data_IF_852364494906
#
_entry.id   IF_852364494906
#
_cell.length_a   1.000
_cell.length_b   1.000
_cell.length_c   1.000
_cell.angle_alpha   90.00
_cell.angle_beta   90.00
_cell.angle_gamma   90.00
#
_symmetry.space_group_name_H-M   'P 1'
#
loop_
_entity.id
_entity.type
_entity.pdbx_description
1 polymer ?
#
# COMPACT_ATOMS: atom_id res chain seq x y z
N UNK A 1 -27.38 -15.30 5.58
CA UNK A 1 -26.86 -14.62 4.43
C UNK A 1 -26.02 -13.80 4.71
N UNK A 2 -24.73 -13.93 4.06
CA UNK A 2 -23.79 -13.24 4.86
C UNK A 2 -23.49 -11.77 3.47
N UNK A 3 -24.17 -10.62 4.39
CA UNK A 3 -24.65 -9.03 3.69
C UNK A 3 -23.30 -8.90 2.65
N UNK A 4 -23.40 -8.74 1.22
CA UNK A 4 -21.82 -8.24 0.65
C UNK A 4 -21.72 -6.86 1.00
N UNK A 5 -20.81 -6.80 2.10
CA UNK A 5 -20.33 -5.46 2.74
C UNK A 5 -19.80 -4.74 1.36
N UNK A 6 -19.51 -3.60 0.90
CA UNK A 6 -19.35 -3.38 -0.55
C UNK A 6 -17.65 -3.50 -0.10
N UNK A 7 -16.65 -4.14 -1.46
CA UNK A 7 -15.45 -4.26 -1.52
C UNK A 7 -14.85 -3.26 -0.47
N UNK A 8 -13.92 -3.55 0.42
CA UNK A 8 -13.03 -2.51 1.25
C UNK A 8 -12.40 -1.37 0.56
N UNK A 9 -12.23 -0.43 0.91
CA UNK A 9 -11.21 0.78 -0.32
C UNK A 9 -9.59 0.79 0.57
N UNK A 10 -8.73 1.34 -0.20
CA UNK A 10 -7.57 1.40 0.67
C UNK A 10 -8.01 3.29 0.98
N UNK A 11 -7.53 3.89 1.95
CA UNK A 11 -7.72 5.12 2.02
C UNK A 11 -6.30 5.88 1.07
N UNK A 12 -5.72 7.10 1.04
CA UNK A 12 -4.86 7.33 1.09
C UNK A 12 -4.43 8.04 1.81
N UNK A 13 -3.36 9.56 1.84
CA UNK A 13 -2.52 10.28 2.56
C UNK A 13 -3.82 11.66 3.27
N UNK A 14 -4.54 11.49 2.16
CA UNK A 14 -5.68 13.13 2.24
C UNK A 14 -7.00 12.45 2.53
N UNK A 15 -7.03 11.12 3.07
CA UNK A 15 -8.64 10.82 3.63
C UNK A 15 -9.45 10.47 1.92
N UNK A 16 -8.98 10.04 1.17
CA UNK A 16 -10.01 9.76 -0.17
C UNK A 16 -9.92 8.09 0.15
N UNK A 17 -11.04 7.80 -0.11
CA UNK A 17 -11.28 6.21 -0.47
C UNK A 17 -10.95 6.06 -1.63
N UNK A 18 -10.34 4.67 -2.28
CA UNK A 18 -9.60 4.15 -3.68
C UNK A 18 -9.71 2.89 -3.47
N UNK A 19 -10.04 2.47 -4.79
CA UNK A 19 -10.84 1.35 -5.51
C UNK A 19 -9.49 0.38 -6.68
N UNK A 20 -8.98 -0.12 -5.85
CA UNK A 20 -7.36 -0.92 -7.13
C UNK A 20 -7.08 0.09 -7.81
N UNK A 21 -6.39 1.23 -6.72
CA UNK A 21 -5.62 2.45 -7.30
C UNK A 21 -4.12 1.77 -7.79
N UNK A 22 -3.62 1.95 -9.11
CA UNK A 22 -2.34 1.93 -10.02
C UNK A 22 -1.45 2.48 -8.92
N UNK A 23 -1.33 3.52 -8.11
CA UNK A 23 -0.32 4.62 -7.62
C UNK A 23 -0.86 5.12 -6.35
N UNK A 24 0.11 5.07 -5.20
CA UNK A 24 -0.23 4.58 -3.60
C UNK A 24 1.28 5.06 -3.04
N UNK A 25 1.02 6.61 -1.94
CA UNK A 25 1.89 6.98 -1.13
C UNK A 25 1.84 6.33 0.08
N UNK A 26 3.00 5.66 0.72
CA UNK A 26 3.10 4.84 1.72
C UNK A 26 3.59 6.02 2.71
N UNK A 27 4.48 6.84 2.34
CA UNK A 27 5.22 7.96 3.09
C UNK A 27 4.92 9.03 3.09
N UNK A 28 3.49 9.08 3.63
CA UNK A 28 2.75 10.55 3.57
C UNK A 28 3.69 11.95 4.05
N UNK A 29 4.02 11.61 4.51
CA UNK A 29 4.94 12.76 5.74
C UNK A 29 6.09 13.21 4.72
N UNK A 30 6.44 12.71 4.34
CA UNK A 30 8.35 13.00 3.05
C UNK A 30 7.76 12.44 1.76
N UNK A 31 6.75 11.19 1.18
CA UNK A 31 6.94 10.76 0.37
C UNK A 31 8.31 10.78 -0.36
N UNK A 32 8.72 9.42 0.63
CA UNK A 32 10.29 8.43 0.04
C UNK A 32 9.90 7.16 -0.07
N UNK A 33 8.85 6.60 0.10
CA UNK A 33 8.23 5.50 -0.11
C UNK A 33 6.57 5.62 -0.75
N UNK A 34 6.64 4.96 -2.36
CA UNK A 34 5.32 5.01 -2.99
C UNK A 34 4.95 4.01 -4.15
N UNK A 35 3.37 2.97 -4.06
CA UNK A 35 3.43 2.51 -5.05
C UNK A 35 3.76 2.88 -6.06
N UNK A 36 4.11 1.76 -7.43
CA UNK A 36 3.19 2.32 -8.88
C UNK A 36 3.31 1.76 -9.66
N UNK A 37 2.63 1.97 -10.50
CA UNK A 37 1.92 0.56 -11.70
C UNK A 37 1.37 -0.57 -11.30
N UNK A 38 0.65 -0.54 -10.40
CA UNK A 38 -0.57 -1.74 -9.13
C UNK A 38 -1.14 -1.83 -10.41
N UNK A 39 -1.24 -3.70 -10.63
CA UNK A 39 -2.23 -4.53 -11.24
C UNK A 39 -2.60 -5.12 -10.16
N UNK A 40 -3.91 -4.91 -10.03
CA UNK A 40 -4.52 -5.60 -8.91
C UNK A 40 -5.11 -7.32 -9.82
N UNK A 41 -5.13 -7.89 -9.26
CA UNK A 41 -5.31 -9.24 -9.88
C UNK A 41 -6.47 -9.69 -9.10
N UNK A 42 -6.45 -9.75 -7.39
CA UNK A 42 -7.84 -10.07 -6.82
C UNK A 42 -7.95 -8.60 -5.42
N UNK A 43 -9.14 -8.56 -5.53
CA UNK A 43 -10.27 -7.49 -4.75
C UNK A 43 -11.32 -8.16 -4.26
N UNK A 44 -11.21 -8.32 -2.90
CA UNK A 44 -12.22 -9.54 -1.90
C UNK A 44 -12.46 -8.31 -0.85
N UNK A 45 -13.31 -9.32 -0.08
CA UNK A 45 -14.00 -8.08 0.95
C UNK A 45 -13.12 -8.63 2.30
N UNK A 46 -11.93 -9.10 2.16
CA UNK A 46 -11.31 -9.79 3.14
C UNK A 46 -9.79 -9.79 2.51
N UNK A 47 -9.55 -9.55 1.71
CA UNK A 47 -7.98 -9.35 1.03
C UNK A 47 -8.16 -8.78 -0.12
N UNK A 48 -6.98 -8.27 -0.74
CA UNK A 48 -6.37 -7.48 -2.62
C UNK A 48 -4.83 -8.13 -2.27
N UNK A 49 -4.69 -8.25 -3.52
CA UNK A 49 -3.44 -8.34 -4.26
C UNK A 49 -3.27 -7.88 -5.08
N UNK A 50 -2.20 -7.07 -5.49
CA UNK A 50 -1.23 -6.76 -6.38
C UNK A 50 -0.14 -6.81 -6.86
N UNK A 51 0.59 -6.65 -8.39
CA UNK A 51 1.94 -6.60 -8.83
C UNK A 51 2.25 -5.17 -9.14
N UNK A 52 3.16 -4.57 -8.57
CA UNK A 52 4.21 -3.21 -9.30
C UNK A 52 5.40 -2.83 -8.56
N UNK A 53 5.60 -1.66 -8.37
CA UNK A 53 6.72 -1.18 -7.95
C UNK A 53 6.68 -0.50 -6.46
N UNK A 54 7.41 -0.79 -5.58
CA UNK A 54 8.30 -0.08 -4.58
C UNK A 54 9.21 0.93 -5.28
N UNK A 55 8.65 2.20 -5.04
CA UNK A 55 9.35 3.21 -5.57
C UNK A 55 10.11 3.98 -4.20
N UNK A 56 11.08 4.05 -4.00
CA UNK A 56 12.25 4.12 -2.63
C UNK A 56 13.25 5.23 -2.74
N UNK A 57 13.27 6.00 -1.74
CA UNK A 57 14.62 7.30 -1.79
C UNK A 57 15.66 6.61 -0.94
N UNK A 58 16.71 6.21 -1.22
CA UNK A 58 17.84 5.80 -1.11
C UNK A 58 18.18 6.55 0.44
N UNK A 59 17.94 8.02 0.17
CA UNK A 59 18.42 8.91 1.36
C UNK A 59 20.33 9.03 1.59
N UNK A 60 20.70 8.90 0.73
CA UNK A 60 22.11 9.14 0.74
C UNK A 60 22.85 10.12 -0.05
N UNK A 61 23.80 10.95 0.28
CA UNK A 61 23.62 10.98 2.03
C UNK A 61 22.67 11.23 2.89
N UNK A 62 21.49 12.42 2.06
CA UNK A 62 20.84 12.70 2.98
C UNK A 62 19.32 12.74 1.68
N UNK A 63 18.04 12.51 2.48
CA UNK A 63 16.60 12.45 1.67
C UNK A 63 16.50 13.62 0.77
N UNK A 64 16.96 14.53 0.66
CA UNK A 64 17.11 15.44 -0.31
C UNK A 64 17.79 15.66 -1.54
N UNK A 65 19.47 14.90 -1.40
CA UNK A 65 19.99 14.46 -2.07
C UNK A 65 19.73 12.97 -2.73
N UNK A 66 19.54 12.40 -2.42
CA UNK A 66 19.42 10.91 -2.15
C UNK A 66 18.37 10.40 -3.53
N UNK A 67 18.28 9.15 -4.23
CA UNK A 67 17.85 8.61 -5.34
C UNK A 67 16.75 8.09 -5.28
N UNK A 68 15.59 7.89 -5.90
CA UNK A 68 14.91 6.95 -5.72
C UNK A 68 15.01 5.72 -6.97
N UNK A 69 14.35 4.36 -6.42
CA UNK A 69 15.06 3.48 -6.65
C UNK A 69 13.48 2.43 -7.01
N UNK A 70 13.29 1.73 -7.48
CA UNK A 70 12.12 1.07 -8.13
C UNK A 70 12.37 -0.45 -8.04
N UNK A 71 11.62 -1.24 -7.13
CA UNK A 71 11.66 -2.37 -6.65
C UNK A 71 10.60 -3.14 -7.20
N UNK A 72 10.31 -4.04 -7.92
CA UNK A 72 9.22 -5.20 -7.97
C UNK A 72 8.96 -5.81 -7.04
N UNK A 73 7.52 -5.29 -6.24
CA UNK A 73 6.86 -5.97 -5.40
C UNK A 73 5.57 -6.76 -5.48
N UNK A 74 4.96 -7.38 -4.66
CA UNK A 74 3.68 -7.93 -4.69
C UNK A 74 3.27 -7.48 -3.31
N UNK A 75 1.75 -6.61 -3.65
CA UNK A 75 1.45 -6.18 -2.34
C UNK A 75 0.01 -6.63 -1.79
N UNK A 76 0.12 -6.70 -0.83
CA UNK A 76 -1.51 -7.81 -0.34
C UNK A 76 -2.00 -6.71 0.90
N UNK A 77 -3.24 -6.43 0.59
CA UNK A 77 -3.90 -5.90 1.52
C UNK A 77 -5.18 -6.63 2.67
N UNK A 78 -4.75 -6.78 3.51
CA UNK A 78 -5.31 -7.81 4.42
C UNK A 78 -6.16 -6.61 5.50
N UNK A 79 -6.58 -7.20 6.76
CA UNK A 79 -7.52 -6.70 8.13
C UNK A 79 -8.38 -6.14 7.60
N UNK A 80 -9.78 -6.29 6.52
CA UNK A 80 -10.85 -5.14 6.46
C UNK A 80 -11.28 -4.56 8.10
N UNK A 81 -11.64 -3.09 7.94
CA UNK A 81 -12.04 -2.51 9.37
C UNK A 81 -13.21 -1.53 8.56
N UNK A 82 -14.04 -0.96 9.28
CA UNK A 82 -14.89 0.07 9.07
C UNK A 82 -14.45 0.38 9.43
N UNK A 83 -14.31 1.90 8.71
CA UNK A 83 -13.64 3.57 8.27
C UNK A 83 -14.28 4.05 9.23
N UNK A 84 -13.69 4.37 10.49
CA UNK A 84 -13.74 5.16 11.48
C UNK A 84 -14.56 6.83 10.76
N UNK A 85 -14.11 7.33 9.81
CA UNK A 85 -14.57 8.77 9.18
C UNK A 85 -15.77 8.71 8.24
N UNK A 86 -16.33 7.09 7.77
CA UNK A 86 -17.51 6.96 6.72
C UNK A 86 -17.76 5.42 6.87
N UNK A 87 -18.81 5.48 8.21
CA UNK A 87 -18.68 3.85 8.66
C UNK A 87 -19.38 3.03 7.91
N UNK A 88 -19.86 3.67 6.80
CA UNK A 88 -20.96 2.28 5.66
C UNK A 88 -19.89 2.19 4.59
N UNK A 89 -18.25 2.66 5.10
CA UNK A 89 -17.28 1.95 3.91
C UNK A 89 -16.48 0.96 4.77
N UNK A 90 -15.83 0.33 4.72
CA UNK A 90 -14.79 -0.33 5.39
C UNK A 90 -13.21 -0.35 4.54
N UNK A 91 -12.13 0.18 5.50
CA UNK A 91 -11.37 -0.17 4.75
C UNK A 91 -10.18 -1.20 5.04
N UNK A 92 -9.17 -1.62 4.08
CA UNK A 92 -8.11 -2.11 4.61
C UNK A 92 -7.11 -1.98 5.45
N UNK A 93 -6.64 -2.47 6.95
CA UNK A 93 -5.92 -1.34 7.66
C UNK A 93 -4.60 -2.23 7.80
N UNK A 94 -4.11 -3.06 7.16
CA UNK A 94 -2.78 -3.48 6.77
C UNK A 94 -2.25 -4.16 5.66
N UNK A 95 -1.05 -3.78 4.97
CA UNK A 95 -0.34 -3.88 3.92
C UNK A 95 0.85 -4.43 3.62
N UNK A 96 1.09 -5.72 3.10
CA UNK A 96 2.24 -6.22 3.17
C UNK A 96 2.79 -6.11 1.67
N UNK A 97 4.37 -5.71 1.81
CA UNK A 97 4.84 -5.76 1.00
C UNK A 97 6.16 -6.99 0.42
N UNK A 98 5.84 -7.91 -0.47
CA UNK A 98 6.75 -9.09 -0.84
C UNK A 98 7.57 -8.46 -2.32
N UNK A 99 9.09 -8.48 -1.59
CA UNK A 99 10.12 -7.64 -2.67
C UNK A 99 10.70 -9.33 -3.56
N UNK A 100 10.26 -9.08 -4.95
CA UNK A 100 10.64 -10.51 -5.69
C UNK A 100 11.97 -10.19 -5.86
N UNK A 101 12.80 -9.21 -6.50
CA UNK A 101 14.25 -9.39 -6.93
C UNK A 101 14.71 -8.17 -6.59
N UNK A 102 15.50 -8.27 -5.77
CA UNK A 102 15.92 -6.73 -4.83
C UNK A 102 15.33 -6.23 -3.80
N UNK A 103 15.35 -5.22 -3.19
CA UNK A 103 14.89 -4.88 -2.41
C UNK A 103 15.87 -3.76 -1.35
N UNK A 104 15.29 -2.72 -1.14
CA UNK A 104 15.69 -1.59 -0.53
C UNK A 104 17.03 -1.96 0.52
N UNK A 105 18.10 -1.19 0.87
CA UNK A 105 18.99 -1.63 2.11
C UNK A 105 17.84 -1.63 3.41
N UNK A 106 18.61 -2.98 4.30
CA UNK A 106 17.90 -2.51 5.62
C UNK A 106 16.70 -3.64 5.64
N UNK A 107 15.78 -3.48 4.13
CA UNK A 107 14.18 -3.89 4.56
C UNK A 107 14.86 -5.31 4.19
N UNK A 108 13.33 -5.93 5.14
CA UNK A 108 13.18 -7.37 4.89
C UNK A 108 12.41 -7.55 3.41
N UNK A 109 12.82 -9.34 2.73
CA UNK A 109 11.98 -9.41 1.83
C UNK A 109 11.23 -9.45 1.87
N UNK A 110 10.18 -9.33 3.17
CA UNK A 110 8.19 -9.22 3.39
C UNK A 110 8.56 -8.48 4.38
N UNK A 111 7.59 -7.54 4.40
CA UNK A 111 7.68 -6.27 5.22
C UNK A 111 5.98 -5.85 5.13
N UNK A 112 5.33 -6.16 6.18
CA UNK A 112 4.28 -5.31 7.07
C UNK A 112 4.30 -4.10 7.45
N UNK A 113 3.33 -3.28 6.64
CA UNK A 113 3.14 -2.02 7.27
C UNK A 113 1.58 -2.05 7.61
N UNK A 114 1.25 -1.32 9.07
CA UNK A 114 -0.33 -0.42 9.14
C UNK A 114 -0.45 0.52 8.21
N UNK A 115 -1.56 -0.02 7.93
CA UNK A 115 -2.51 1.32 6.54
C UNK A 115 -3.22 2.44 8.03
N UNK A 116 -3.62 3.37 7.65
CA UNK A 116 -4.00 4.21 8.82
C UNK A 116 -5.41 4.02 9.07
N UNK A 117 -5.78 4.45 10.25
CA UNK A 117 -7.47 4.29 10.59
C UNK A 117 -8.04 5.59 11.24
#
# INVERSE_FOLDING_TARGET
MKQQAGQPVMVDCFWHAQVRPTDFILACGDGNSRLTSLRWSQWHPDSAVAEGFNVVNDCKPYCAAGKFHSYPVIVRLNAPQPWKKHPDLSHYTQLSLVYINGKPDGFGQWVDLPLWN
#
